data_IF_808034887413
#
_entry.id   IF_808034887413
#
_cell.length_a   1.000
_cell.length_b   1.000
_cell.length_c   1.000
_cell.angle_alpha   90.00
_cell.angle_beta   90.00
_cell.angle_gamma   90.00
#
_symmetry.space_group_name_H-M   'P 1'
#
loop_
_entity.id
_entity.type
_entity.pdbx_description
1 polymer ?
#
# COMPACT_ATOMS: atom_id res chain seq x y z
N UNK A 1 12.01 3.13 -7.15
CA UNK A 1 10.31 3.52 -7.69
C UNK A 1 10.00 2.13 -8.41
N UNK A 2 8.59 1.51 -8.20
CA UNK A 2 7.97 0.88 -8.41
C UNK A 2 6.27 1.44 -8.91
N UNK A 3 6.87 1.95 -10.81
CA UNK A 3 5.98 2.71 -11.12
C UNK A 3 4.60 2.18 -11.16
N UNK A 4 4.07 1.09 -10.91
CA UNK A 4 3.38 0.06 -11.23
C UNK A 4 2.19 0.09 -10.40
N UNK A 5 2.46 0.35 -8.93
CA UNK A 5 1.17 0.05 -7.69
C UNK A 5 0.98 2.07 -7.35
N UNK A 6 -0.42 1.77 -6.76
CA UNK A 6 -0.82 3.36 -6.72
C UNK A 6 0.01 3.80 -5.14
N UNK A 7 0.81 4.74 -5.20
CA UNK A 7 1.36 5.35 -3.64
C UNK A 7 0.21 6.40 -2.86
N UNK A 8 0.00 6.00 -1.99
CA UNK A 8 -0.56 6.96 -0.75
C UNK A 8 0.27 7.77 -0.35
N UNK A 9 0.12 9.49 -0.50
CA UNK A 9 1.47 10.34 -0.01
C UNK A 9 1.18 10.81 0.89
N UNK A 10 -0.22 10.40 1.77
CA UNK A 10 -0.59 10.84 3.19
C UNK A 10 -1.09 10.14 3.60
N UNK A 11 -1.06 10.01 5.63
CA UNK A 11 -2.48 8.95 6.06
C UNK A 11 -3.66 9.58 5.58
N UNK A 12 -3.94 10.59 5.44
CA UNK A 12 -5.54 11.14 4.62
C UNK A 12 -5.91 9.95 3.64
N UNK A 13 -4.78 9.89 2.79
CA UNK A 13 -5.31 8.94 1.61
C UNK A 13 -4.89 7.62 1.68
N UNK A 14 -4.86 7.62 3.12
CA UNK A 14 -4.97 5.71 3.35
C UNK A 14 -6.10 5.74 4.15
N UNK A 15 -6.41 6.55 5.00
CA UNK A 15 -7.93 6.51 5.64
C UNK A 15 -8.90 6.64 4.35
N UNK A 16 -8.50 7.22 3.64
CA UNK A 16 -9.84 7.66 2.33
C UNK A 16 -9.43 5.97 1.69
N UNK A 17 -8.54 5.56 1.27
CA UNK A 17 -8.76 4.55 0.60
C UNK A 17 -9.34 3.21 1.60
N UNK A 18 -9.01 3.39 2.63
CA UNK A 18 -9.63 2.12 3.68
C UNK A 18 -11.43 2.61 3.59
N UNK A 19 -11.73 4.37 3.51
CA UNK A 19 -13.44 4.16 4.07
C UNK A 19 -13.76 4.10 2.71
N UNK A 20 -13.14 4.21 1.55
CA UNK A 20 -14.15 4.39 0.08
C UNK A 20 -14.41 2.82 -0.80
N UNK A 21 -13.35 1.84 0.01
CA UNK A 21 -13.42 0.30 -0.48
C UNK A 21 -14.45 0.03 0.16
N UNK A 22 -16.06 -0.14 -0.22
CA UNK A 22 -16.62 -1.26 0.70
C UNK A 22 -17.08 -2.75 0.48
N UNK A 23 -16.11 -2.73 -1.18
CA UNK A 23 -16.80 -4.30 -1.45
C UNK A 23 -15.32 -5.44 -1.57
N UNK A 24 -14.37 -4.82 -1.04
CA UNK A 24 -13.16 -5.16 -1.66
C UNK A 24 -12.19 -4.86 -0.19
N UNK A 25 -10.77 -5.71 -0.03
CA UNK A 25 -9.81 -5.89 0.35
C UNK A 25 -8.84 -4.63 0.26
N UNK A 26 -8.73 -4.11 1.67
CA UNK A 26 -7.92 -3.25 1.21
C UNK A 26 -5.97 -3.99 1.37
N UNK A 27 -5.59 -3.98 0.88
CA UNK A 27 -3.96 -4.69 0.76
C UNK A 27 -3.37 -2.92 0.61
N UNK A 28 -2.53 -3.07 1.94
CA UNK A 28 -1.63 -1.75 1.98
C UNK A 28 -0.20 -2.25 2.49
N UNK A 29 0.72 -2.15 1.40
CA UNK A 29 2.25 -2.37 1.83
C UNK A 29 2.66 -1.32 2.66
N UNK A 30 3.00 -1.03 3.71
CA UNK A 30 4.11 -0.02 4.47
C UNK A 30 5.40 -0.41 4.63
N UNK A 31 6.54 0.35 4.32
CA UNK A 31 7.28 -0.20 4.01
C UNK A 31 8.38 0.91 3.21
N UNK A 32 9.75 0.89 3.33
CA UNK A 32 10.55 2.05 2.84
C UNK A 32 10.73 1.64 1.00
N UNK A 33 10.45 2.17 0.44
CA UNK A 33 11.12 1.81 -1.02
C UNK A 33 12.31 1.74 -1.40
N UNK A 34 13.34 1.71 -0.68
CA UNK A 34 14.65 1.99 -0.83
C UNK A 34 14.97 0.09 -0.41
N UNK A 35 14.14 -0.56 0.91
CA UNK A 35 14.21 -1.90 1.41
C UNK A 35 14.10 -2.95 0.27
N UNK A 36 15.12 -3.96 0.23
CA UNK A 36 15.39 -4.49 -0.84
C UNK A 36 13.99 -5.90 -0.53
N UNK A 37 13.63 -5.58 0.29
CA UNK A 37 12.39 -7.09 0.84
C UNK A 37 11.14 -6.18 0.28
N UNK A 38 10.83 -4.53 0.60
CA UNK A 38 10.03 -4.31 0.29
C UNK A 38 9.63 -3.95 -1.55
N UNK A 39 10.93 -4.07 -2.10
CA UNK A 39 10.79 -4.09 -3.60
C UNK A 39 10.45 -5.45 -4.08
N UNK A 40 11.12 -6.85 -3.33
CA UNK A 40 10.40 -8.24 -3.62
C UNK A 40 8.85 -8.38 -3.46
N UNK A 41 8.39 -7.61 -2.20
CA UNK A 41 6.88 -7.54 -2.05
C UNK A 41 6.42 -6.98 -3.18
N UNK A 42 6.35 -5.66 -3.69
CA UNK A 42 5.88 -5.06 -4.92
C UNK A 42 5.87 -5.62 -5.94
N UNK A 43 6.69 -6.16 -6.42
CA UNK A 43 6.97 -7.12 -7.62
C UNK A 43 5.68 -8.39 -7.47
N UNK A 44 5.74 -9.01 -6.56
CA UNK A 44 4.51 -10.29 -6.14
C UNK A 44 3.15 -9.58 -6.34
N UNK A 45 3.39 -8.64 -5.40
CA UNK A 45 1.75 -7.46 -5.55
C UNK A 45 1.48 -7.25 -7.10
N UNK A 46 2.50 -6.89 -7.41
CA UNK A 46 1.96 -6.36 -9.35
C UNK A 46 1.93 -7.63 -9.74
N UNK A 47 2.37 -8.69 -9.65
CA UNK A 47 1.71 -9.86 -10.24
C UNK A 47 0.70 -10.31 -10.27
N UNK A 48 0.24 -10.20 -9.02
CA UNK A 48 -0.99 -10.53 -8.96
C UNK A 48 -2.08 -9.51 -8.94
N UNK A 49 -1.86 -8.16 -9.10
CA UNK A 49 -2.79 -7.17 -8.82
C UNK A 49 -3.83 -7.22 -10.12
N UNK A 50 -3.52 -8.05 -11.10
CA UNK A 50 -4.89 -7.98 -11.96
C UNK A 50 -5.59 -8.64 -12.13
N UNK A 51 -5.24 -10.27 -11.28
CA UNK A 51 -6.04 -11.71 -11.00
C UNK A 51 -6.61 -10.99 -9.61
N UNK A 52 -6.30 -10.02 -8.79
CA UNK A 52 -7.03 -10.25 -7.32
C UNK A 52 -8.45 -8.80 -7.68
N UNK A 53 -7.61 -8.01 -8.57
CA UNK A 53 -8.69 -6.73 -8.28
C UNK A 53 -10.12 -6.81 -8.32
N UNK A 54 -10.83 -8.19 -8.62
CA UNK A 54 -12.55 -7.78 -8.25
C UNK A 54 -12.73 -7.99 -6.88
N UNK A 55 -11.71 -8.11 -5.66
CA UNK A 55 -12.23 -8.79 -4.83
C UNK A 55 -10.94 -7.79 -3.91
N UNK A 56 -9.82 -7.02 -4.52
CA UNK A 56 -8.50 -6.78 -3.45
C UNK A 56 -8.27 -5.51 -4.24
N UNK A 57 -7.80 -4.42 -3.48
CA UNK A 57 -6.77 -3.16 -4.30
C UNK A 57 -5.62 -3.30 -3.54
N UNK A 58 -4.55 -2.79 -3.95
CA UNK A 58 -3.21 -2.60 -3.87
C UNK A 58 -2.63 -0.99 -3.54
N UNK A 59 -2.68 -0.31 -2.56
CA UNK A 59 -1.98 -0.01 -2.42
C UNK A 59 -0.36 0.22 -1.52
N UNK A 60 0.70 1.06 -2.00
CA UNK A 60 1.57 1.22 -1.10
C UNK A 60 2.01 2.54 -0.39
N UNK A 61 3.00 2.00 0.57
CA UNK A 61 3.13 3.78 1.64
C UNK A 61 4.51 3.36 1.79
N UNK A 62 4.97 4.82 1.80
CA UNK A 62 6.43 4.65 2.24
C UNK A 62 6.38 5.52 3.64
N UNK A 63 6.89 4.51 4.57
CA UNK A 63 6.76 5.10 5.77
C UNK A 63 7.58 6.44 6.26
N UNK A 64 8.55 6.71 5.09
CA UNK A 64 9.34 8.05 5.57
C UNK A 64 8.81 8.69 5.08
N UNK A 65 8.13 9.03 4.03
CA UNK A 65 7.27 9.88 3.41
C UNK A 65 5.41 10.67 4.06
N UNK A 66 4.97 8.79 5.22
CA UNK A 66 3.61 8.84 6.17
C UNK A 66 4.44 8.24 6.94
N UNK A 67 4.94 9.04 7.88
CA UNK A 67 5.15 8.89 9.22
C UNK A 67 4.02 8.55 10.45
N UNK A 68 2.77 9.09 10.24
CA UNK A 68 1.18 8.71 10.98
C UNK A 68 1.41 7.60 11.56
N UNK A 69 1.55 6.50 10.48
CA UNK A 69 1.53 5.14 11.52
C UNK A 69 2.24 4.29 11.62
N UNK A 70 3.73 4.94 12.26
CA UNK A 70 5.15 4.11 12.83
C UNK A 70 4.94 3.92 13.84
N UNK A 71 3.93 4.50 14.61
CA UNK A 71 4.01 4.28 16.41
C UNK A 71 3.00 3.21 16.41
N UNK A 72 3.34 2.28 16.95
CA UNK A 72 2.77 1.27 17.75
C UNK A 72 1.77 1.95 18.14
N UNK A 73 0.22 1.43 18.29
CA UNK A 73 -0.64 1.56 19.45
C UNK A 73 -0.06 2.02 20.76
N UNK A 74 -0.23 2.30 22.22
CA UNK A 74 -0.43 2.21 22.90
C UNK A 74 -0.91 0.83 23.88
#
# INVERSE_FOLDING_TARGET
MSYFLVHLPSGWHVDQAILTEEERVVCIRFGSDADPTCMKMDETLYGIAERVKNFCQIFLVDIKEVPDFNKGGK
#
